data_IF_783688853673
#
_entry.id   IF_783688853673
#
_cell.length_a   1.000
_cell.length_b   1.000
_cell.length_c   1.000
_cell.angle_alpha   90.00
_cell.angle_beta   90.00
_cell.angle_gamma   90.00
#
_symmetry.space_group_name_H-M   'P 1'
#
loop_
_entity.id
_entity.type
_entity.pdbx_description
1 polymer ?
#
# COMPACT_ATOMS: atom_id res chain seq x y z
N UNK A 1 -24.10 5.28 4.27
CA UNK A 1 -24.00 6.91 5.25
C UNK A 1 -22.05 6.95 4.96
N UNK A 2 -21.87 8.24 4.30
CA UNK A 2 -20.41 8.21 3.90
C UNK A 2 -19.95 8.01 5.05
N UNK A 3 -18.44 7.12 4.56
CA UNK A 3 -17.52 6.53 5.37
C UNK A 3 -16.21 6.92 5.15
N UNK A 4 -15.28 7.58 5.73
CA UNK A 4 -13.80 7.68 5.51
C UNK A 4 -12.73 6.84 6.06
N UNK A 5 -12.28 6.49 5.25
CA UNK A 5 -10.90 5.50 5.55
C UNK A 5 -10.00 5.99 4.06
N UNK A 6 -8.79 4.89 5.05
CA UNK A 6 -7.90 5.03 4.49
C UNK A 6 -6.90 3.66 3.96
N UNK A 7 -6.31 3.49 2.88
CA UNK A 7 -5.54 2.40 2.27
C UNK A 7 -4.14 2.44 1.75
N UNK A 8 -3.20 2.19 1.79
CA UNK A 8 -1.88 2.40 1.51
C UNK A 8 -1.27 1.60 0.29
N UNK A 9 -1.17 2.44 -1.18
CA UNK A 9 -0.88 2.48 -2.27
C UNK A 9 0.90 2.64 -2.26
N UNK A 10 0.99 1.83 -3.09
CA UNK A 10 2.49 1.34 -3.44
C UNK A 10 2.36 2.44 -5.06
N UNK A 11 3.56 3.15 -5.19
CA UNK A 11 2.74 4.02 -6.35
C UNK A 11 4.02 2.84 -7.62
N UNK A 12 3.29 2.91 -8.56
CA UNK A 12 3.99 2.55 -9.85
C UNK A 12 5.49 2.83 -10.21
N UNK A 13 5.72 3.93 -10.18
CA UNK A 13 7.04 4.21 -9.59
C UNK A 13 8.25 3.81 -9.21
N UNK A 14 7.59 3.07 -7.75
CA UNK A 14 8.11 2.80 -6.31
C UNK A 14 8.24 1.02 -7.31
N UNK A 15 7.96 0.70 -7.81
CA UNK A 15 8.03 -0.70 -8.77
C UNK A 15 9.36 -1.31 -9.61
N UNK A 16 9.20 -2.19 -9.87
CA UNK A 16 9.73 -2.58 -11.15
C UNK A 16 9.41 -4.25 -11.34
N UNK A 17 8.70 -3.80 -13.18
CA UNK A 17 8.04 -5.57 -13.59
C UNK A 17 9.06 -5.69 -14.38
N UNK A 18 9.36 -7.22 -14.38
CA UNK A 18 10.32 -7.61 -15.32
C UNK A 18 9.99 -7.74 -16.80
N UNK A 19 10.98 -7.71 -17.84
CA UNK A 19 10.37 -7.70 -19.66
C UNK A 19 10.46 -6.10 -19.80
N UNK A 20 9.95 -5.43 -19.12
CA UNK A 20 9.16 -4.38 -19.64
C UNK A 20 8.04 -4.02 -19.60
N UNK A 21 7.49 -4.74 -18.21
CA UNK A 21 6.02 -4.66 -18.01
C UNK A 21 5.29 -3.52 -17.20
N UNK A 22 4.65 -3.11 -17.13
CA UNK A 22 3.92 -2.06 -16.70
C UNK A 22 2.08 -2.57 -15.90
N UNK A 23 1.66 -2.14 -14.98
CA UNK A 23 0.61 -2.10 -14.18
C UNK A 23 -0.95 -1.92 -14.97
N UNK A 24 -1.23 -1.23 -15.70
CA UNK A 24 -1.86 -0.55 -17.03
C UNK A 24 -1.36 -0.91 -18.40
N UNK A 25 -2.57 -0.56 -18.87
CA UNK A 25 -2.71 0.11 -20.66
C UNK A 25 -2.25 -1.07 -21.67
N UNK A 26 -2.48 -2.33 -21.24
CA UNK A 26 -2.62 -3.87 -21.61
C UNK A 26 -3.76 -4.49 -22.04
N UNK A 27 -4.50 -4.66 -21.21
CA UNK A 27 -5.63 -5.97 -21.23
C UNK A 27 -6.78 -4.84 -20.52
N UNK A 28 -7.78 -5.71 -20.78
CA UNK A 28 -9.30 -5.42 -20.30
C UNK A 28 -9.50 -4.90 -18.57
N UNK A 29 -8.07 -4.68 -18.00
CA UNK A 29 -8.13 -4.63 -16.44
C UNK A 29 -8.78 -5.74 -15.78
N UNK A 30 -7.90 -6.80 -15.89
CA UNK A 30 -8.23 -8.07 -15.39
C UNK A 30 -6.45 -8.43 -14.95
N UNK A 31 -5.45 -7.92 -15.30
CA UNK A 31 -4.44 -7.93 -14.74
C UNK A 31 -3.56 -9.09 -15.02
N UNK A 32 -4.24 -9.56 -15.87
CA UNK A 32 -3.65 -10.85 -16.74
C UNK A 32 -2.29 -10.71 -17.35
N UNK A 33 -2.38 -9.74 -18.14
CA UNK A 33 -0.97 -9.43 -18.81
C UNK A 33 0.39 -9.30 -17.87
N UNK A 34 0.07 -9.33 -16.35
CA UNK A 34 1.16 -9.52 -15.59
C UNK A 34 1.61 -11.00 -15.08
N UNK A 35 1.07 -11.77 -15.19
CA UNK A 35 0.92 -13.32 -15.05
C UNK A 35 2.26 -14.06 -15.73
N UNK A 36 3.05 -14.43 -14.54
CA UNK A 36 4.46 -15.39 -15.32
C UNK A 36 5.86 -14.18 -14.94
N UNK A 37 5.41 -12.40 -15.15
CA UNK A 37 6.19 -11.32 -15.01
C UNK A 37 6.25 -11.69 -13.03
N UNK A 38 8.14 -11.01 -12.50
CA UNK A 38 7.49 -10.66 -11.41
C UNK A 38 7.86 -9.06 -11.20
N UNK A 39 7.21 -8.77 -10.17
CA UNK A 39 7.10 -7.76 -9.68
C UNK A 39 8.19 -7.23 -8.64
N UNK A 40 8.79 -6.32 -8.41
CA UNK A 40 10.28 -5.88 -7.24
C UNK A 40 9.36 -4.58 -6.82
N UNK A 41 9.12 -4.78 -5.48
CA UNK A 41 8.58 -3.22 -4.83
C UNK A 41 10.19 -2.80 -4.37
N UNK A 42 10.68 -1.31 -5.16
CA UNK A 42 11.97 -0.94 -4.89
C UNK A 42 12.12 0.10 -3.54
N UNK A 43 10.64 0.41 -2.97
CA UNK A 43 10.68 1.20 -1.47
C UNK A 43 9.80 0.82 -0.82
N UNK A 44 9.49 0.91 0.72
CA UNK A 44 8.20 0.80 1.31
C UNK A 44 7.74 2.25 2.00
N UNK A 45 7.70 3.04 0.77
CA UNK A 45 7.08 4.66 0.67
C UNK A 45 5.98 4.38 -0.44
N UNK A 46 4.82 3.70 0.83
CA UNK A 46 3.48 3.92 0.63
C UNK A 46 2.93 5.53 0.87
N UNK A 47 2.05 5.39 0.03
CA UNK A 47 0.90 6.64 -0.22
C UNK A 47 0.12 6.43 0.64
N UNK A 48 -0.43 7.21 1.65
CA UNK A 48 -1.82 6.69 2.63
C UNK A 48 -2.68 7.65 1.55
N UNK A 49 -3.70 7.10 0.55
CA UNK A 49 -5.04 7.31 -0.53
C UNK A 49 -6.24 7.61 0.81
N UNK A 50 -6.53 8.37 1.33
CA UNK A 50 -7.49 8.88 1.83
C UNK A 50 -8.97 8.80 0.85
N UNK A 51 -9.93 7.79 1.63
CA UNK A 51 -11.04 7.82 0.52
C UNK A 51 -12.54 8.50 1.54
N UNK A 52 -13.50 8.86 0.31
CA UNK A 52 -14.76 8.80 0.95
C UNK A 52 -16.01 7.86 -0.19
N UNK A 53 -16.60 6.79 0.64
CA UNK A 53 -17.08 5.97 0.17
C UNK A 53 -18.90 5.86 0.82
N UNK A 54 -19.39 5.19 0.66
CA UNK A 54 -20.70 4.71 1.21
C UNK A 54 -20.61 3.55 2.45
N UNK A 55 -19.98 2.92 2.20
CA UNK A 55 -19.24 1.50 2.80
C UNK A 55 -17.62 1.52 3.41
N UNK A 56 -17.17 0.17 3.66
CA UNK A 56 -16.17 -0.07 3.70
C UNK A 56 -15.30 -0.72 2.69
N UNK A 57 -15.91 -0.82 1.87
CA UNK A 57 -15.70 -2.17 0.86
C UNK A 57 -15.06 -1.20 -0.40
N UNK A 58 -13.17 -1.76 -0.63
CA UNK A 58 -13.07 -1.32 -1.45
C UNK A 58 -12.83 -1.93 -2.78
N UNK A 59 -13.82 -2.26 -3.34
CA UNK A 59 -13.84 -2.91 -4.82
C UNK A 59 -13.75 -2.12 -6.32
N UNK A 60 -13.61 -3.45 -7.04
CA UNK A 60 -14.32 -2.93 -8.31
C UNK A 60 -15.39 -2.65 -8.56
N UNK A 61 -15.82 -1.90 -10.06
CA UNK A 61 -17.18 -0.97 -10.57
C UNK A 61 -17.71 -0.50 -9.36
N UNK A 62 -17.21 0.09 -8.54
CA UNK A 62 -17.79 0.86 -7.61
C UNK A 62 -17.79 2.40 -7.95
N UNK A 63 -19.08 3.00 -7.97
CA UNK A 63 -18.79 4.35 -8.58
C UNK A 63 -19.76 5.47 -7.76
N UNK A 64 -18.91 4.88 -6.15
CA UNK A 64 -19.72 5.86 -5.27
C UNK A 64 -18.01 6.48 -4.63
N UNK A 65 -17.09 5.25 -4.52
CA UNK A 65 -15.90 5.49 -3.92
C UNK A 65 -15.38 6.52 -4.63
N UNK A 66 -14.44 7.64 -3.64
CA UNK A 66 -13.92 8.91 -3.90
C UNK A 66 -12.56 8.87 -3.12
N UNK A 67 -11.88 9.96 -3.76
CA UNK A 67 -10.73 10.48 -2.83
C UNK A 67 -11.59 11.48 -2.08
N UNK A 68 -11.18 11.46 -0.60
CA UNK A 68 -11.13 12.32 0.38
C UNK A 68 -10.15 13.97 0.19
N UNK A 69 -10.52 14.71 -0.17
CA UNK A 69 -9.53 15.91 -0.53
C UNK A 69 -8.77 15.45 -1.66
N UNK A 70 -8.21 16.83 -1.91
CA UNK A 70 -7.12 16.81 -3.15
C UNK A 70 -5.92 16.02 -2.60
N UNK A 71 -4.98 15.05 -3.01
CA UNK A 71 -4.35 13.88 -2.79
C UNK A 71 -3.13 14.16 -3.89
N UNK A 72 -1.80 13.43 -3.23
CA UNK A 72 -0.60 13.18 -4.49
C UNK A 72 -0.59 11.42 -4.31
N UNK A 73 -0.66 11.21 -5.55
CA UNK A 73 -0.15 9.73 -5.38
C UNK A 73 0.64 9.53 -6.69
N UNK A 74 1.81 8.42 -6.16
CA UNK A 74 3.08 8.35 -7.13
C UNK A 74 3.58 9.38 -7.86
N UNK A 75 3.36 10.71 -6.90
CA UNK A 75 4.08 12.08 -7.67
C UNK A 75 2.48 12.81 -8.45
N UNK A 76 2.16 12.18 -8.45
CA UNK A 76 0.81 12.86 -9.35
C UNK A 76 -0.47 13.45 -8.53
N UNK A 77 -0.99 14.64 -9.16
CA UNK A 77 -2.24 15.58 -7.80
C UNK A 77 -3.40 15.10 -8.85
N UNK A 78 -4.41 14.45 -7.59
CA UNK A 78 -5.42 14.50 -7.76
C UNK A 78 -6.45 15.60 -6.87
N UNK A 79 -7.45 15.46 -7.62
CA UNK A 79 -9.01 16.55 -7.13
C UNK A 79 -9.63 15.72 -6.13
N UNK A 80 -10.17 16.59 -4.75
CA UNK A 80 -10.96 15.99 -3.72
C UNK A 80 -12.29 15.38 -4.86
N UNK A 81 -12.77 14.13 -4.30
CA UNK A 81 -13.85 13.99 -5.32
C UNK A 81 -13.44 12.75 -6.72
N UNK A 82 -12.04 12.68 -6.95
CA UNK A 82 -11.84 11.69 -7.96
C UNK A 82 -12.30 10.59 -7.74
N UNK A 83 -12.94 9.94 -8.59
CA UNK A 83 -13.34 8.42 -8.49
C UNK A 83 -11.82 7.22 -8.69
N UNK A 84 -11.74 6.44 -7.83
CA UNK A 84 -10.82 5.72 -7.54
C UNK A 84 -11.64 3.59 -7.50
N UNK A 85 -10.95 3.24 -8.61
CA UNK A 85 -11.23 1.69 -8.24
C UNK A 85 -10.15 0.64 -8.02
N UNK A 86 -10.56 -0.28 -7.42
CA UNK A 86 -9.86 -1.58 -7.48
C UNK A 86 -10.03 -2.81 -8.69
N UNK A 87 -8.70 -2.09 -9.26
CA UNK A 87 -9.38 -2.91 -10.88
C UNK A 87 -8.95 -4.32 -11.20
N UNK A 88 -7.74 -4.81 -10.58
CA UNK A 88 -7.65 -6.42 -10.82
C UNK A 88 -6.86 -6.83 -9.28
N UNK A 89 -6.78 -7.84 -9.08
CA UNK A 89 -6.07 -8.45 -7.90
C UNK A 89 -4.86 -9.62 -8.76
N UNK A 90 -4.07 -9.44 -7.64
CA UNK A 90 -2.69 -10.33 -7.90
C UNK A 90 -1.74 -11.19 -6.90
N UNK A 91 -1.79 -12.43 -7.64
CA UNK A 91 -1.32 -13.42 -6.11
C UNK A 91 0.02 -13.35 -7.07
N UNK A 92 0.99 -12.43 -5.71
CA UNK A 92 2.50 -12.70 -5.33
C UNK A 92 3.14 -13.82 -5.02
N UNK A 93 4.21 -14.20 -5.50
CA UNK A 93 5.14 -15.09 -4.57
C UNK A 93 6.34 -15.31 -4.74
N UNK A 94 7.30 -15.39 -3.60
CA UNK A 94 8.88 -15.58 -3.84
C UNK A 94 8.91 -17.20 -3.82
N UNK A 95 7.95 -18.06 -4.17
CA UNK A 95 8.02 -19.50 -3.95
C UNK A 95 8.50 -20.18 -2.90
N UNK A 96 8.08 -19.17 -2.01
CA UNK A 96 7.93 -19.96 -0.22
C UNK A 96 6.66 -19.33 0.68
N UNK A 97 6.50 -17.95 0.31
CA UNK A 97 5.24 -17.01 0.50
C UNK A 97 4.50 -16.40 -0.51
N UNK A 98 3.28 -16.11 -0.34
CA UNK A 98 2.31 -15.46 -1.00
C UNK A 98 1.66 -14.27 -0.61
N UNK A 99 1.56 -13.77 -1.33
CA UNK A 99 0.72 -12.07 -0.98
C UNK A 99 -0.30 -12.17 -1.96
N UNK A 100 -1.45 -11.40 -1.45
CA UNK A 100 -2.60 -10.74 -2.31
C UNK A 100 -2.46 -8.98 -2.77
N UNK A 101 -2.64 -8.67 -3.95
CA UNK A 101 -1.84 -7.38 -4.15
C UNK A 101 -3.03 -7.24 -5.22
N UNK A 102 -3.87 -5.86 -4.79
CA UNK A 102 -5.06 -4.70 -6.00
C UNK A 102 -4.38 -3.95 -6.18
N UNK A 103 -4.71 -4.04 -7.77
CA UNK A 103 -4.36 -2.61 -8.55
C UNK A 103 -5.19 -1.87 -8.27
N UNK A 104 -4.56 -0.43 -7.92
CA UNK A 104 -5.97 0.91 -7.30
C UNK A 104 -5.57 1.32 -8.46
N UNK A 105 -6.91 1.79 -9.18
CA UNK A 105 -7.10 2.81 -10.29
C UNK A 105 -7.43 4.18 -10.11
N UNK A 106 -7.09 5.43 -10.15
CA UNK A 106 -7.90 6.88 -9.61
C UNK A 106 -8.30 7.27 -11.86
N UNK A 107 -9.50 6.88 -11.50
CA UNK A 107 -10.18 7.17 -12.81
C UNK A 107 -9.71 9.00 -13.09
N UNK A 108 -9.03 9.09 -13.87
CA UNK A 108 -8.87 10.12 -14.34
C UNK A 108 -9.00 10.67 -15.65
N UNK A 109 -9.02 9.31 -16.63
CA UNK A 109 -8.42 9.71 -18.17
C UNK A 109 -9.59 8.91 -18.93
N UNK A 110 -10.12 9.21 -20.15
CA UNK A 110 -10.82 8.54 -20.92
C UNK A 110 -10.33 7.09 -21.71
N UNK A 111 -9.27 6.48 -21.27
CA UNK A 111 -8.63 5.42 -22.03
C UNK A 111 -9.37 4.72 -22.59
N UNK A 112 -8.92 3.50 -23.36
CA UNK A 112 -9.54 2.58 -23.31
C UNK A 112 -9.73 1.20 -22.75
N UNK A 113 -8.29 2.04 -21.77
CA UNK A 113 -7.68 0.92 -20.68
C UNK A 113 -7.86 1.64 -19.34
N UNK A 114 -7.86 0.70 -18.54
CA UNK A 114 -7.79 1.76 -17.12
C UNK A 114 -6.38 1.80 -16.73
N UNK A 115 -6.11 2.99 -16.22
CA UNK A 115 -4.73 3.57 -15.55
C UNK A 115 -4.56 2.75 -14.28
N UNK A 116 -3.57 1.99 -13.72
CA UNK A 116 -2.97 1.32 -12.62
C UNK A 116 -1.96 2.12 -11.51
N UNK A 117 -2.23 2.82 -10.94
CA UNK A 117 -1.36 4.11 -10.48
C UNK A 117 -0.69 3.33 -9.28
N UNK A 118 -0.95 2.21 -8.66
CA UNK A 118 -0.19 1.65 -7.85
C UNK A 118 -0.95 0.50 -7.11
N UNK A 119 -0.15 -0.32 -6.58
CA UNK A 119 -0.60 -1.72 -6.01
C UNK A 119 -0.83 -1.72 -4.31
N UNK A 120 -1.99 -2.14 -4.05
CA UNK A 120 -2.36 -1.70 -2.56
C UNK A 120 -2.12 -3.61 -1.75
N UNK A 121 -2.09 -3.74 -0.92
CA UNK A 121 -1.65 -5.24 -0.57
C UNK A 121 -2.64 -5.76 0.58
N UNK A 122 -3.06 -7.25 0.42
CA UNK A 122 -4.27 -7.50 1.70
C UNK A 122 -3.02 -8.57 2.09
N UNK A 123 -3.66 -8.33 3.93
CA UNK A 123 -3.30 -9.61 5.28
C UNK A 123 -3.18 -8.68 6.06
N UNK A 124 -3.50 -7.49 6.37
CA UNK A 124 -4.06 -7.04 7.54
C UNK A 124 -2.58 -5.86 7.86
N UNK A 125 -2.72 -5.40 9.65
CA UNK A 125 -1.35 -4.35 10.17
C UNK A 125 0.30 -5.30 9.29
N UNK A 126 1.09 -4.71 9.18
CA UNK A 126 2.38 -5.00 8.53
C UNK A 126 2.68 -6.14 7.37
N UNK A 127 1.51 -6.64 6.61
CA UNK A 127 1.86 -7.67 6.02
C UNK A 127 2.03 -7.24 4.50
N UNK A 128 2.94 -6.27 4.25
CA UNK A 128 3.54 -5.75 3.23
C UNK A 128 4.78 -6.66 2.51
N UNK A 129 5.21 -7.11 1.05
CA UNK A 129 5.95 -7.94 0.44
C UNK A 129 7.46 -7.08 1.01
N UNK A 130 8.68 -7.82 0.71
CA UNK A 130 9.87 -7.76 0.98
C UNK A 130 9.98 -6.24 -0.25
N UNK A 131 10.72 -5.32 -0.24
CA UNK A 131 11.15 -4.70 -0.79
C UNK A 131 12.68 -5.55 -1.22
N UNK A 132 12.98 -5.39 -2.18
CA UNK A 132 14.05 -5.58 -3.12
C UNK A 132 14.10 -7.22 -3.65
N UNK A 133 12.57 -7.78 -3.61
CA UNK A 133 12.41 -9.33 -4.01
C UNK A 133 11.65 -9.41 -4.95
N UNK A 134 12.09 -10.08 -5.99
CA UNK A 134 11.62 -10.11 -7.16
C UNK A 134 10.22 -11.51 -7.08
N UNK A 135 8.84 -10.94 -7.01
CA UNK A 135 7.34 -11.75 -6.70
C UNK A 135 7.42 -12.26 -8.10
N UNK A 136 6.81 -13.47 -8.26
CA UNK A 136 6.39 -14.12 -9.26
C UNK A 136 4.61 -13.79 -9.19
N UNK A 137 4.13 -13.25 -10.26
CA UNK A 137 2.63 -12.85 -10.83
C UNK A 137 2.25 -14.27 -10.61
N UNK A 138 1.89 -15.29 -9.69
CA UNK A 138 1.34 -16.47 -10.22
C UNK A 138 -0.08 -16.52 -10.79
N UNK A 139 -1.13 -15.39 -10.10
CA UNK A 139 -2.58 -15.54 -10.75
C UNK A 139 -3.14 -13.87 -10.61
N UNK A 140 -3.77 -13.85 -11.46
CA UNK A 140 -4.58 -12.61 -11.34
C UNK A 140 -6.05 -12.70 -11.75
N UNK A 141 -6.87 -12.00 -10.71
CA UNK A 141 -8.34 -12.24 -10.81
C UNK A 141 -9.09 -10.81 -11.01
N UNK A 142 -9.98 -10.42 -11.77
CA UNK A 142 -11.13 -10.00 -11.91
C UNK A 142 -11.77 -9.33 -10.99
N UNK A 143 -12.32 -8.26 -10.43
CA UNK A 143 -13.71 -7.75 -9.38
C UNK A 143 -12.91 -8.17 -8.28
N UNK A 144 -11.95 -7.92 -7.73
CA UNK A 144 -11.86 -7.74 -6.46
C UNK A 144 -12.57 -7.22 -5.53
N UNK A 145 -13.04 -7.40 -4.37
CA UNK A 145 -13.55 -6.46 -3.57
C UNK A 145 -13.14 -7.25 -1.85
N UNK A 146 -12.54 -6.06 -1.20
CA UNK A 146 -11.87 -6.56 -0.34
C UNK A 146 -12.91 -4.93 1.01
N UNK A 147 -12.74 -5.53 2.45
CA UNK A 147 -13.07 -4.96 3.06
C UNK A 147 -11.94 -3.91 3.38
N UNK A 148 -12.11 -2.75 4.31
CA UNK A 148 -10.96 -1.54 4.72
C UNK A 148 -9.73 -2.67 5.73
N UNK A 149 -10.38 -3.67 6.61
CA UNK A 149 -9.69 -3.96 7.92
C UNK A 149 -8.73 -5.01 6.82
N UNK A 150 -8.75 -5.68 5.79
CA UNK A 150 -7.86 -6.53 5.21
C UNK A 150 -6.95 -6.13 4.89
N UNK A 151 -6.90 -4.78 4.26
CA UNK A 151 -6.02 -3.81 3.69
C UNK A 151 -4.15 -4.07 4.99
N UNK A 152 -2.98 -4.27 3.68
CA UNK A 152 -2.02 -3.72 4.83
C UNK A 152 -1.97 -2.34 4.50
N UNK A 153 -1.36 -2.53 6.23
CA UNK A 153 -1.37 -0.48 6.67
C UNK A 153 0.41 -0.95 7.83
N UNK A 154 0.66 -0.09 7.36
CA UNK A 154 1.66 0.49 8.27
C UNK A 154 1.60 0.68 9.76
N UNK A 155 2.34 -0.45 10.73
CA UNK A 155 2.58 -0.72 11.70
C UNK A 155 3.27 0.84 12.10
N UNK A 156 2.72 1.58 12.96
CA UNK A 156 2.86 2.97 13.84
C UNK A 156 2.86 2.56 15.19
N UNK A 157 3.96 3.53 15.87
CA UNK A 157 4.43 3.59 17.00
C UNK A 157 3.73 4.79 17.69
N UNK A 158 2.72 4.83 18.67
CA UNK A 158 2.69 5.75 19.08
C UNK A 158 3.80 6.67 19.94
N UNK A 159 3.84 8.06 20.18
CA UNK A 159 4.37 9.21 20.67
C UNK A 159 5.19 8.21 22.04
N UNK A 160 6.51 8.43 22.46
CA UNK A 160 6.79 8.04 23.66
C UNK A 160 7.49 6.45 23.38
N UNK A 161 6.73 5.79 23.06
CA UNK A 161 7.00 4.39 22.60
C UNK A 161 8.71 4.49 22.32
N UNK A 162 9.30 3.57 23.29
CA UNK A 162 10.73 3.48 23.47
C UNK A 162 11.24 1.99 22.16
N UNK A 163 11.88 2.33 21.15
CA UNK A 163 12.62 1.56 20.32
C UNK A 163 13.98 1.38 20.69
N UNK A 164 14.72 -0.05 21.04
CA UNK A 164 16.28 -0.18 21.46
C UNK A 164 16.58 -0.04 20.07
N UNK A 165 17.86 0.39 20.80
CA UNK A 165 18.83 1.09 20.13
C UNK A 165 20.39 0.53 20.55
N UNK A 166 21.15 0.90 19.59
CA UNK A 166 23.10 0.74 19.83
C UNK A 166 23.31 1.70 21.04
N UNK A 167 22.94 2.73 21.36
CA UNK A 167 23.07 3.66 22.57
C UNK A 167 21.96 3.34 23.76
N UNK A 168 20.72 2.19 23.63
CA UNK A 168 19.74 2.00 24.59
C UNK A 168 18.51 2.43 23.90
N UNK A 169 17.38 1.90 24.68
CA UNK A 169 16.44 2.50 24.29
C UNK A 169 15.99 3.84 24.15
N UNK A 170 15.35 4.53 22.78
CA UNK A 170 15.23 5.96 22.42
C UNK A 170 13.78 5.90 22.07
N UNK A 171 13.12 6.91 22.25
CA UNK A 171 11.85 7.26 22.34
C UNK A 171 11.78 7.42 21.00
N UNK A 172 10.37 6.59 19.87
CA UNK A 172 10.20 6.88 18.97
C UNK A 172 10.07 8.30 17.84
N UNK A 173 9.50 9.68 18.40
CA UNK A 173 9.85 10.90 17.76
C UNK A 173 11.04 11.51 18.03
N UNK A 174 12.60 10.88 18.62
CA UNK A 174 13.38 11.20 18.69
C UNK A 174 14.33 10.13 17.47
N UNK A 175 14.17 9.44 16.80
CA UNK A 175 14.68 8.79 15.73
C UNK A 175 14.75 9.00 14.81
N UNK A 176 15.44 8.79 13.38
CA UNK A 176 15.87 9.61 12.08
C UNK A 176 16.52 8.25 11.57
N UNK A 177 15.59 8.33 10.17
CA UNK A 177 16.31 7.55 8.62
C UNK A 177 18.18 7.77 9.07
N UNK A 178 18.49 6.72 8.82
CA UNK A 178 19.72 6.07 9.25
C UNK A 178 20.03 5.85 10.58
N UNK A 179 19.44 5.96 12.08
CA UNK A 179 19.53 5.16 13.02
C UNK A 179 19.32 4.01 13.53
N UNK A 180 20.13 3.10 13.85
CA UNK A 180 20.07 2.10 14.23
C UNK A 180 19.60 1.00 15.18
N UNK A 181 18.52 0.44 14.68
CA UNK A 181 17.22 -0.49 15.64
C UNK A 181 17.75 -1.69 16.42
N UNK A 182 17.38 -2.15 16.99
CA UNK A 182 17.79 -3.65 17.18
C UNK A 182 16.46 -4.30 16.81
N UNK A 183 16.91 -5.54 16.18
CA UNK A 183 15.94 -6.16 15.67
C UNK A 183 15.80 -7.67 16.06
N UNK A 184 14.81 -8.36 16.14
CA UNK A 184 14.48 -9.79 16.68
C UNK A 184 15.70 -10.44 15.95
N UNK A 185 15.77 -10.71 14.86
CA UNK A 185 16.46 -11.71 13.69
C UNK A 185 17.90 -11.13 13.50
N UNK A 186 17.82 -9.40 13.01
CA UNK A 186 19.24 -9.56 12.18
C UNK A 186 20.20 -8.38 13.07
N UNK A 187 19.60 -8.04 14.42
CA UNK A 187 20.57 -7.52 15.23
C UNK A 187 19.98 -5.98 14.95
N UNK A 188 21.18 -5.34 14.53
CA UNK A 188 20.81 -3.50 14.62
C UNK A 188 20.90 -3.30 13.04
N UNK A 189 19.67 -2.86 12.41
CA UNK A 189 19.24 -2.54 11.72
C UNK A 189 19.17 -0.65 10.79
N UNK A 190 19.31 -0.17 9.93
CA UNK A 190 19.64 0.92 9.85
C UNK A 190 17.72 1.33 9.84
N UNK A 191 17.30 2.49 10.17
CA UNK A 191 16.11 3.09 9.76
C UNK A 191 16.20 3.36 8.46
N UNK A 192 15.59 3.14 7.36
CA UNK A 192 15.28 3.52 5.75
C UNK A 192 14.38 4.33 5.94
N UNK A 193 13.35 4.77 6.48
CA UNK A 193 12.70 5.96 6.48
C UNK A 193 11.61 5.71 7.63
N UNK A 194 10.75 7.39 7.82
CA UNK A 194 9.96 7.46 8.79
C UNK A 194 8.71 8.39 8.82
N UNK A 195 7.65 7.50 8.65
CA UNK A 195 6.54 8.50 8.64
C UNK A 195 5.97 8.58 10.06
N UNK A 196 5.13 9.82 9.97
CA UNK A 196 4.35 10.36 11.25
C UNK A 196 3.27 11.03 10.64
N UNK A 197 2.21 10.72 11.75
CA UNK A 197 0.57 10.70 11.96
C UNK A 197 -0.01 11.29 12.85
N UNK A 198 -0.85 12.18 12.77
CA UNK A 198 -1.73 12.63 13.80
C UNK A 198 -2.39 11.59 14.01
N UNK A 199 -2.57 10.84 15.31
CA UNK A 199 -2.87 10.49 16.07
C UNK A 199 -4.41 11.19 17.11
N UNK A 200 -5.87 10.84 16.70
CA UNK A 200 -5.95 11.91 18.47
C UNK A 200 -5.87 10.24 19.14
N UNK A 201 -4.90 11.08 20.07
CA UNK A 201 -4.86 10.24 22.15
C UNK A 201 -5.76 10.21 22.68
N UNK A 202 -6.87 9.16 22.23
CA UNK A 202 -8.12 8.94 23.12
C UNK A 202 -7.73 7.79 24.03
N UNK A 203 -7.88 7.64 24.82
CA UNK A 203 -7.31 6.78 26.10
C UNK A 203 -8.08 5.28 25.78
N UNK A 204 -7.96 4.76 24.36
CA UNK A 204 -8.84 3.72 24.27
C UNK A 204 -8.13 2.50 22.75
N UNK A 205 -6.73 3.47 22.36
CA UNK A 205 -6.08 2.81 21.64
C UNK A 205 -4.65 2.06 22.12
N UNK A 206 -5.13 2.06 23.35
CA UNK A 206 -3.25 0.80 23.86
C UNK A 206 -3.47 -0.74 24.13
N UNK A 207 -3.09 -1.37 23.36
CA UNK A 207 -3.34 -2.58 23.58
C UNK A 207 -2.88 -3.14 25.30
N UNK A 208 -3.89 -3.74 25.22
CA UNK A 208 -3.08 -4.40 26.64
C UNK A 208 -2.58 -5.74 26.70
#
# INVERSE_FOLDING_TARGET
MPVNYSIFVLGESQLSISGGGQLDGITQGDGSHLVGKTITLNSASFDEMKLADDDTDFRDNDTNQRLDGAQTIDEVGYGNGTRVEAEYGLTLSDGVHTWQAVGVNVVNSATSYATVEGLAFIGGPGHFPPVGVPLTVVSAQEGPNFQVPDYATPICYARGARIETAQGPRPIEELRAGDRVQTLDSGLQPIRWIGARPGFGGRGCAPV
#
